data_IF_345573408192
#
_entry.id   IF_345573408192
#
_cell.length_a   1.000
_cell.length_b   1.000
_cell.length_c   1.000
_cell.angle_alpha   90.00
_cell.angle_beta   90.00
_cell.angle_gamma   90.00
#
_symmetry.space_group_name_H-M   'P 1'
#
loop_
_entity.id
_entity.type
_entity.pdbx_description
1 polymer ?
#
# COMPACT_ATOMS: atom_id res chain seq x y z
N UNK A 1 -7.62 -14.43 -1.30
CA UNK A 1 -9.33 -14.75 -0.99
C UNK A 1 -9.35 -15.02 0.00
N UNK A 2 -10.95 -15.31 0.48
CA UNK A 2 -11.67 -15.31 1.62
C UNK A 2 -10.76 -15.83 3.13
N UNK A 3 -10.86 -15.38 4.08
CA UNK A 3 -10.72 -16.05 5.35
C UNK A 3 -9.08 -16.53 5.01
N UNK A 4 -8.04 -15.98 4.61
CA UNK A 4 -6.80 -16.47 4.64
C UNK A 4 -5.69 -15.70 5.26
N UNK A 5 -6.35 -14.54 6.44
CA UNK A 5 -5.41 -14.17 7.03
C UNK A 5 -4.35 -15.33 8.08
N UNK A 6 -4.67 -16.20 8.22
CA UNK A 6 -3.77 -17.10 9.19
C UNK A 6 -2.45 -17.52 8.16
N UNK A 7 -2.90 -17.27 7.02
CA UNK A 7 -1.47 -17.48 5.88
C UNK A 7 -0.15 -16.33 6.49
N UNK A 8 -0.31 -14.89 6.73
CA UNK A 8 0.68 -14.26 7.93
C UNK A 8 1.60 -15.40 8.53
N UNK A 9 1.02 -15.92 9.07
CA UNK A 9 2.03 -16.82 9.88
C UNK A 9 3.34 -17.37 9.04
N UNK A 10 2.95 -17.72 7.74
CA UNK A 10 3.84 -18.18 6.96
C UNK A 10 4.28 -17.07 5.51
N UNK A 11 4.04 -16.13 5.41
CA UNK A 11 4.04 -15.17 4.63
C UNK A 11 5.43 -14.24 5.09
N UNK A 12 5.10 -14.09 6.68
CA UNK A 12 5.63 -12.77 7.09
C UNK A 12 6.56 -13.63 7.86
N UNK A 13 8.28 -13.17 7.86
CA UNK A 13 9.74 -14.09 8.40
C UNK A 13 8.99 -14.23 10.01
N UNK A 14 9.42 -15.49 10.84
CA UNK A 14 9.30 -15.97 12.15
C UNK A 14 9.81 -15.49 13.10
N UNK A 15 11.06 -14.30 13.00
CA UNK A 15 11.73 -13.80 13.55
C UNK A 15 11.53 -12.14 13.34
N UNK A 16 10.88 -11.72 12.41
CA UNK A 16 10.62 -10.35 12.27
C UNK A 16 10.27 -9.57 13.09
N UNK A 17 10.72 -8.49 13.66
CA UNK A 17 9.70 -7.26 14.35
C UNK A 17 9.10 -6.42 13.42
N UNK A 18 7.50 -6.85 13.59
CA UNK A 18 6.56 -6.34 12.02
C UNK A 18 6.34 -4.63 12.86
N UNK A 19 6.15 -3.71 12.20
CA UNK A 19 5.26 -2.61 12.43
C UNK A 19 3.77 -2.91 11.53
N UNK A 20 2.37 -2.94 11.91
CA UNK A 20 1.43 -2.80 11.30
C UNK A 20 1.08 -1.03 11.31
N UNK A 21 1.05 -0.75 10.02
CA UNK A 21 0.51 0.77 9.28
C UNK A 21 -0.69 0.72 9.05
N UNK A 22 -1.41 1.72 9.61
CA UNK A 22 -3.32 1.84 9.13
C UNK A 22 -4.07 3.23 9.04
N UNK A 23 -4.83 3.22 8.54
CA UNK A 23 -5.39 4.65 8.48
C UNK A 23 -5.76 5.14 9.66
N UNK A 24 -7.50 5.75 9.35
CA UNK A 24 -8.18 6.34 10.85
C UNK A 24 -8.66 5.66 11.39
N UNK A 25 -8.53 4.34 12.14
CA UNK A 25 -9.35 3.07 12.46
C UNK A 25 -9.96 2.49 11.98
N UNK A 26 -10.55 2.24 11.64
CA UNK A 26 -11.83 1.65 11.08
C UNK A 26 -11.39 -0.10 10.69
N UNK A 27 -9.61 -0.39 10.39
CA UNK A 27 -9.07 -1.32 10.97
C UNK A 27 -9.35 -1.93 12.47
N UNK A 28 -9.26 -1.15 13.41
CA UNK A 28 -9.24 -1.44 14.65
C UNK A 28 -10.93 -1.47 15.39
N UNK A 29 -11.58 -0.66 15.01
CA UNK A 29 -12.86 -0.85 15.12
C UNK A 29 -13.67 -1.80 14.92
N UNK A 30 -13.19 -2.97 13.47
CA UNK A 30 -13.65 -4.03 13.54
C UNK A 30 -13.29 -5.53 13.54
N UNK A 31 -12.10 -5.11 14.20
CA UNK A 31 -11.27 -5.97 15.10
C UNK A 31 -10.32 -6.58 14.14
N UNK A 32 -10.01 -5.89 13.18
CA UNK A 32 -9.13 -6.65 11.90
C UNK A 32 -7.61 -6.62 12.26
N UNK A 33 -6.84 -5.46 13.12
CA UNK A 33 -5.67 -5.57 13.66
C UNK A 33 -5.61 -6.75 14.74
N UNK A 34 -6.30 -6.79 15.74
CA UNK A 34 -6.53 -7.92 16.47
C UNK A 34 -6.54 -9.23 15.83
N UNK A 35 -7.20 -9.63 14.49
CA UNK A 35 -7.07 -10.71 14.05
C UNK A 35 -5.63 -11.09 13.08
N UNK A 36 -5.25 -9.66 12.83
CA UNK A 36 -3.58 -9.85 12.37
C UNK A 36 -2.73 -9.86 13.24
N UNK A 37 -2.79 -9.76 14.34
CA UNK A 37 -1.81 -9.88 15.75
C UNK A 37 -1.96 -10.97 15.91
N UNK A 38 -2.92 -11.82 15.88
CA UNK A 38 -2.92 -13.22 16.40
C UNK A 38 -2.79 -13.85 15.11
N UNK A 39 -2.77 -13.87 13.89
CA UNK A 39 -2.26 -14.91 12.93
C UNK A 39 -0.76 -14.21 12.82
N UNK A 40 -0.03 -13.06 12.92
CA UNK A 40 1.24 -13.33 13.34
C UNK A 40 2.14 -14.29 14.60
N UNK A 41 1.27 -14.63 15.19
CA UNK A 41 1.52 -15.78 16.58
C UNK A 41 2.33 -14.72 17.90
N UNK A 42 3.65 -15.58 17.76
CA UNK A 42 4.73 -14.93 18.31
C UNK A 42 5.89 -13.55 18.39
N UNK A 43 5.93 -13.10 16.93
CA UNK A 43 6.13 -12.11 16.49
C UNK A 43 5.92 -10.86 17.33
N UNK A 44 7.16 -10.47 17.53
CA UNK A 44 7.13 -8.48 17.92
C UNK A 44 6.34 -7.71 16.80
N UNK A 45 5.36 -7.10 17.17
CA UNK A 45 4.15 -6.74 16.70
C UNK A 45 4.22 -5.11 17.21
N UNK A 46 4.03 -3.87 16.86
CA UNK A 46 4.17 -2.47 16.62
C UNK A 46 3.30 -2.01 15.68
N UNK A 47 2.43 -0.73 16.30
CA UNK A 47 1.27 -0.74 15.35
C UNK A 47 1.51 1.15 15.35
N UNK A 48 1.37 1.45 14.23
CA UNK A 48 1.23 2.94 13.48
C UNK A 48 0.10 3.54 12.76
N UNK A 49 -1.19 4.55 13.29
CA UNK A 49 -1.99 4.16 13.06
C UNK A 49 -1.87 5.50 12.77
N UNK A 50 -3.33 5.96 11.83
CA UNK A 50 -3.56 7.68 11.59
C UNK A 50 -3.14 8.24 10.34
N UNK A 51 -2.35 6.98 9.87
CA UNK A 51 -2.32 7.78 8.69
C UNK A 51 -3.42 7.87 7.39
N UNK A 52 -3.73 9.27 6.83
CA UNK A 52 -4.75 10.28 6.61
C UNK A 52 -4.86 9.72 4.88
N UNK A 53 -6.09 9.78 4.35
CA UNK A 53 -6.01 10.12 2.87
C UNK A 53 -5.22 10.87 2.06
N UNK A 54 -4.47 10.57 1.55
CA UNK A 54 -3.77 11.55 0.53
C UNK A 54 -2.27 12.07 1.59
N UNK A 55 -1.27 10.44 2.05
CA UNK A 55 -0.90 10.52 3.51
C UNK A 55 -0.22 12.08 3.13
N UNK A 56 0.29 12.65 3.82
CA UNK A 56 1.83 13.81 3.78
C UNK A 56 2.73 13.19 4.43
N UNK A 57 3.92 13.77 3.93
CA UNK A 57 5.75 13.68 4.28
C UNK A 57 5.56 13.56 5.08
N UNK A 58 5.04 14.23 5.99
CA UNK A 58 5.10 14.17 7.85
C UNK A 58 4.74 13.03 8.74
N UNK A 59 3.70 12.75 8.21
CA UNK A 59 3.22 11.35 8.90
C UNK A 59 4.17 10.00 8.51
N UNK A 60 4.75 10.13 6.94
CA UNK A 60 6.00 9.05 6.47
C UNK A 60 6.84 9.60 7.67
N UNK A 61 7.51 10.70 7.71
CA UNK A 61 8.79 11.41 8.80
C UNK A 61 8.29 10.20 10.05
N UNK A 62 7.41 10.69 11.00
CA UNK A 62 6.42 9.94 12.13
C UNK A 62 7.13 8.49 11.90
N UNK A 63 6.48 7.59 11.22
CA UNK A 63 6.74 6.51 11.11
C UNK A 63 8.21 6.04 10.53
N UNK A 64 8.77 6.59 9.72
CA UNK A 64 10.29 6.58 9.96
C UNK A 64 11.06 6.75 11.36
N UNK A 65 10.91 7.49 11.72
CA UNK A 65 11.43 7.80 13.42
C UNK A 65 10.98 6.70 14.34
N UNK A 66 9.76 6.18 14.22
CA UNK A 66 9.10 5.26 14.28
C UNK A 66 10.00 4.34 14.43
N UNK A 67 9.97 3.28 12.93
CA UNK A 67 10.62 2.31 13.01
C UNK A 67 12.07 1.96 13.46
N UNK A 68 12.84 3.66 13.56
CA UNK A 68 14.08 3.69 13.58
C UNK A 68 14.50 3.37 15.16
N UNK A 69 13.59 4.32 16.04
CA UNK A 69 13.44 3.61 17.49
C UNK A 69 13.39 2.25 17.75
N UNK A 70 12.78 1.39 17.23
CA UNK A 70 11.92 0.38 17.63
C UNK A 70 12.60 -0.64 16.87
N UNK A 71 13.34 -0.50 16.15
CA UNK A 71 14.04 -1.53 15.52
C UNK A 71 13.04 -2.48 14.49
N UNK A 72 12.17 -2.14 13.60
CA UNK A 72 11.25 -2.73 12.72
C UNK A 72 12.31 -3.22 11.50
N UNK A 73 11.99 -4.51 11.34
CA UNK A 73 11.94 -5.06 10.17
C UNK A 73 11.16 -5.69 9.13
N UNK A 74 10.13 -6.01 9.03
CA UNK A 74 9.29 -5.68 8.57
C UNK A 74 7.84 -5.01 8.49
N UNK A 75 7.52 -4.38 7.47
CA UNK A 75 6.15 -3.16 7.49
C UNK A 75 4.87 -4.38 6.87
N UNK A 76 3.76 -4.52 8.13
CA UNK A 76 2.53 -4.82 7.41
C UNK A 76 1.63 -3.56 7.12
N UNK A 77 1.27 -3.02 5.68
CA UNK A 77 0.33 -2.35 5.40
C UNK A 77 -1.41 -2.52 5.81
N UNK A 78 -1.91 -2.33 6.44
CA UNK A 78 -3.66 -2.53 6.85
C UNK A 78 -4.68 -1.67 6.64
N UNK A 79 -5.34 -1.34 4.86
CA UNK A 79 -5.73 -0.47 4.95
C UNK A 79 -5.81 -0.43 3.53
N UNK A 80 -6.19 0.82 2.95
CA UNK A 80 -6.34 1.14 1.26
C UNK A 80 -5.06 1.72 0.84
N UNK A 81 -5.18 2.20 -0.54
CA UNK A 81 -4.16 2.81 -1.48
C UNK A 81 -3.65 3.99 -0.40
N UNK A 82 -3.96 4.72 0.01
CA UNK A 82 -3.04 5.80 0.63
C UNK A 82 -2.29 5.23 2.02
N UNK A 83 -2.60 3.97 2.69
CA UNK A 83 -1.93 3.36 3.54
C UNK A 83 -0.61 2.78 2.59
N UNK A 84 -1.08 1.75 1.74
CA UNK A 84 0.19 1.51 0.88
C UNK A 84 0.90 2.52 0.48
N UNK A 85 0.81 3.57 0.10
CA UNK A 85 1.59 4.46 -0.76
C UNK A 85 2.27 5.25 0.28
N UNK A 86 1.68 5.29 1.80
CA UNK A 86 3.04 6.19 2.95
C UNK A 86 3.83 4.70 2.77
N UNK A 87 3.10 3.83 3.56
CA UNK A 87 4.29 2.42 3.64
C UNK A 87 5.14 2.55 2.81
N UNK A 88 5.18 2.71 1.14
CA UNK A 88 6.21 2.23 0.69
C UNK A 88 7.32 3.84 0.42
N UNK A 89 6.78 4.89 0.32
CA UNK A 89 7.92 5.88 1.37
C UNK A 89 8.55 5.76 2.24
N UNK A 90 7.75 5.25 3.51
CA UNK A 90 8.01 4.60 4.83
C UNK A 90 9.30 3.87 5.42
N UNK A 91 8.89 2.70 3.79
CA UNK A 91 10.05 1.21 4.16
C UNK A 91 11.62 1.75 3.57
N UNK A 92 10.94 3.12 3.03
CA UNK A 92 12.66 3.73 1.87
C UNK A 92 13.13 4.32 3.10
N UNK A 93 12.33 5.17 3.30
CA UNK A 93 13.21 6.21 4.46
C UNK A 93 13.49 5.36 6.08
N UNK A 94 12.77 4.39 6.39
CA UNK A 94 13.62 3.55 7.19
C UNK A 94 14.87 3.01 7.08
N UNK A 95 15.71 2.71 5.92
CA UNK A 95 16.83 2.61 5.42
C UNK A 95 17.63 3.72 5.22
N UNK A 96 17.50 5.01 4.64
CA UNK A 96 18.04 6.23 4.51
C UNK A 96 18.54 6.87 5.68
N UNK A 97 20.09 7.47 5.19
CA UNK A 97 20.73 8.27 6.64
C UNK A 97 19.91 9.58 6.73
N UNK A 98 19.20 10.07 5.62
CA UNK A 98 19.48 11.29 5.02
C UNK A 98 17.80 11.64 5.25
N UNK A 99 17.15 12.88 5.37
CA UNK A 99 15.78 13.26 4.96
C UNK A 99 15.14 12.64 4.43
N UNK A 100 13.74 12.31 4.71
CA UNK A 100 12.55 11.49 3.92
C UNK A 100 12.24 12.07 3.04
N UNK A 101 12.61 13.55 2.38
CA UNK A 101 12.53 14.61 1.60
C UNK A 101 12.81 14.23 0.54
N UNK A 102 14.27 13.91 0.71
CA UNK A 102 15.63 13.85 -0.26
C UNK A 102 14.59 12.23 -1.18
N UNK A 103 14.49 11.46 -0.42
CA UNK A 103 13.72 10.13 -0.96
C UNK A 103 12.64 10.49 -1.69
N UNK A 104 11.75 11.01 -1.21
CA UNK A 104 10.63 11.48 -2.35
C UNK A 104 10.63 11.88 -3.16
N UNK A 105 11.66 13.15 -3.22
CA UNK A 105 11.92 13.59 -4.64
C UNK A 105 12.70 12.98 -5.82
N UNK A 106 13.60 12.22 -4.76
CA UNK A 106 14.67 11.14 -5.63
C UNK A 106 13.55 10.32 -6.62
N UNK A 107 12.46 9.60 -6.12
CA UNK A 107 11.36 9.09 -6.47
C UNK A 107 10.47 9.61 -7.91
N UNK A 108 10.63 10.58 -7.96
CA UNK A 108 10.68 11.25 -9.32
C UNK A 108 11.24 10.78 -10.83
N UNK A 109 10.51 9.53 -12.06
CA UNK A 109 11.27 9.00 -12.96
C UNK A 109 12.26 9.61 -13.33
N UNK A 110 12.79 10.42 -13.44
CA UNK A 110 13.94 11.65 -13.90
C UNK A 110 15.17 11.37 -13.03
N UNK A 111 14.91 10.92 -11.95
CA UNK A 111 15.88 10.64 -10.84
C UNK A 111 16.02 9.56 -10.32
N UNK A 112 17.50 8.78 -11.12
CA UNK A 112 17.74 7.54 -10.41
C UNK A 112 17.23 7.36 -9.02
N UNK A 113 16.35 6.29 -8.15
CA UNK A 113 16.19 5.70 -6.89
C UNK A 113 17.32 4.51 -6.55
N UNK A 114 18.75 4.83 -6.89
CA UNK A 114 19.88 4.03 -6.34
C UNK A 114 19.94 4.43 -4.84
N UNK A 115 19.65 5.63 -4.08
CA UNK A 115 19.53 6.20 -3.45
C UNK A 115 19.39 5.17 -1.78
N UNK A 116 18.69 4.07 -2.21
CA UNK A 116 17.91 3.45 -1.14
C UNK A 116 18.27 1.96 -1.66
N UNK A 117 18.92 1.27 -1.62
CA UNK A 117 19.19 -0.17 -2.18
C UNK A 117 18.63 -1.37 -1.47
N UNK A 118 17.83 -1.25 -0.39
CA UNK A 118 17.36 -2.21 0.48
C UNK A 118 16.14 -2.04 1.16
N UNK A 119 15.20 -1.26 0.68
CA UNK A 119 14.53 -0.88 1.76
C UNK A 119 13.73 -1.75 2.05
N UNK A 120 12.80 -1.16 3.53
CA UNK A 120 12.37 -2.94 4.16
C UNK A 120 11.36 -3.81 3.76
N UNK A 121 11.35 -4.61 3.51
CA UNK A 121 10.32 -6.16 3.05
C UNK A 121 8.96 -5.56 3.61
N UNK A 122 7.65 -5.29 3.13
CA UNK A 122 6.59 -5.20 3.32
C UNK A 122 5.74 -5.87 2.75
N UNK A 123 4.47 -6.26 3.07
CA UNK A 123 2.88 -6.90 2.69
C UNK A 123 1.89 -5.92 2.99
N UNK A 124 1.08 -6.31 1.94
CA UNK A 124 -0.38 -5.65 2.36
C UNK A 124 -1.65 -6.08 2.97
N UNK A 125 -2.52 -5.80 3.70
CA UNK A 125 -3.86 -6.38 3.82
C UNK A 125 -4.57 -5.58 3.27
N UNK A 126 -5.68 -5.61 2.52
CA UNK A 126 -6.45 -4.45 1.45
C UNK A 126 -7.54 -4.60 2.17
N UNK A 127 -8.09 -3.57 2.72
CA UNK A 127 -9.39 -3.38 3.31
C UNK A 127 -10.35 -2.12 2.32
N UNK A 128 -9.64 -0.95 0.88
CA UNK A 128 -10.27 -0.52 0.02
C UNK A 128 -9.58 -0.83 -0.73
N UNK A 129 -10.06 -1.75 -2.09
CA UNK A 129 -9.51 -1.58 -3.20
C UNK A 129 -9.85 -0.89 -4.18
N UNK A 130 -9.24 -0.05 -4.66
CA UNK A 130 -9.40 0.87 -6.28
C UNK A 130 -8.07 1.29 -6.87
N UNK A 131 -7.02 1.62 -6.10
CA UNK A 131 -5.68 2.26 -6.64
C UNK A 131 -4.82 1.42 -7.34
N UNK A 132 -4.70 0.01 -7.18
CA UNK A 132 -4.09 -1.04 -7.80
C UNK A 132 -2.43 -0.82 -7.02
N UNK A 133 -2.63 0.00 -6.00
CA UNK A 133 -0.88 0.50 -5.39
C UNK A 133 -0.67 -0.67 -4.30
N UNK A 134 -1.56 -2.03 -4.15
CA UNK A 134 -1.35 -2.99 -3.77
C UNK A 134 -0.54 -3.95 -4.83
N UNK A 135 -0.17 -3.71 -5.84
CA UNK A 135 0.04 -4.49 -7.30
C UNK A 135 0.78 -3.49 -8.08
N UNK A 136 1.53 -2.41 -7.50
CA UNK A 136 2.57 -2.02 -8.64
C UNK A 136 3.51 -0.96 -7.59
N UNK A 137 4.53 -0.23 -8.32
CA UNK A 137 6.04 0.42 -7.17
C UNK A 137 5.52 2.05 -7.06
N UNK A 138 4.19 2.19 -7.63
CA UNK A 138 4.06 3.71 -7.58
C UNK A 138 3.99 4.31 -5.93
N UNK A 139 3.87 5.37 -5.33
CA UNK A 139 3.01 6.01 -4.63
C UNK A 139 2.80 7.72 -4.83
N UNK A 140 2.07 8.39 -4.09
CA UNK A 140 1.21 9.83 -4.04
C UNK A 140 1.10 9.99 -2.82
N UNK A 141 2.31 10.95 -2.61
CA UNK A 141 2.35 11.51 -0.81
C UNK A 141 2.45 13.23 -1.30
N UNK A 142 1.89 13.79 -0.16
CA UNK A 142 1.38 14.93 -0.39
C UNK A 142 2.19 15.71 0.53
N UNK A 143 2.81 16.74 -0.14
CA UNK A 143 3.77 17.87 0.62
C UNK A 143 3.50 19.08 0.31
N UNK A 144 3.42 20.67 1.46
CA UNK A 144 3.20 21.65 1.46
C UNK A 144 1.76 21.36 0.52
N UNK A 145 1.46 22.17 -0.48
CA UNK A 145 0.19 22.48 -1.75
C UNK A 145 0.26 21.24 -3.02
N UNK A 146 1.17 20.47 -2.95
CA UNK A 146 1.48 19.27 -4.02
C UNK A 146 0.76 17.84 -3.56
N UNK A 147 1.10 17.35 -4.59
CA UNK A 147 1.13 15.86 -4.99
C UNK A 147 2.38 15.26 -5.67
N UNK A 148 2.92 14.64 -5.11
CA UNK A 148 4.44 13.80 -5.36
C UNK A 148 4.42 12.76 -5.57
N UNK A 149 4.68 12.22 -7.15
CA UNK A 149 5.04 11.00 -7.39
C UNK A 149 5.99 10.29 -6.77
N UNK A 150 6.42 9.32 -6.17
CA UNK A 150 6.90 8.20 -6.02
C UNK A 150 7.28 6.59 -6.41
N UNK A 151 8.74 6.91 -7.23
CA UNK A 151 8.28 5.29 -7.82
C UNK A 151 9.89 4.91 -7.56
N UNK A 152 9.62 3.24 -7.22
CA UNK A 152 11.03 2.30 -7.00
C UNK A 152 10.66 1.28 -7.56
N UNK A 153 11.45 0.37 -7.92
CA UNK A 153 11.37 -0.78 -8.45
C UNK A 153 11.05 -1.61 -7.31
N UNK A 154 12.12 -1.48 -6.25
CA UNK A 154 12.55 -2.18 -5.11
C UNK A 154 10.72 -1.76 -3.72
N UNK A 155 10.25 -1.36 -4.24
CA UNK A 155 8.82 -0.90 -3.40
C UNK A 155 7.49 -1.74 -3.98
N UNK A 156 7.94 -2.86 -4.37
CA UNK A 156 6.65 -3.81 -4.63
C UNK A 156 6.23 -4.55 -3.82
N UNK A 157 5.29 -4.73 -2.84
CA UNK A 157 4.83 -5.60 -1.77
C UNK A 157 5.08 -6.53 -2.28
N UNK A 158 5.47 -7.71 -0.94
CA UNK A 158 6.44 -9.00 -1.27
C UNK A 158 5.31 -9.86 -1.07
N UNK A 159 3.91 -9.68 -0.94
CA UNK A 159 2.79 -10.26 -1.00
C UNK A 159 1.42 -9.49 -0.81
N UNK A 160 0.10 -9.66 -1.58
CA UNK A 160 -1.15 -8.59 -1.38
C UNK A 160 -1.75 -9.89 -0.86
N UNK A 161 -2.68 -9.43 0.02
CA UNK A 161 -4.07 -10.16 0.75
C UNK A 161 -5.34 -9.23 0.63
N UNK A 162 -6.23 -10.23 -0.73
CA UNK A 162 -7.01 -9.29 -1.36
C UNK A 162 -8.28 -10.72 -0.60
N UNK A 163 -8.45 -10.29 0.58
CA UNK A 163 -9.79 -10.55 0.80
C UNK A 163 -11.17 -9.93 1.04
N UNK A 164 -12.12 -10.23 0.19
CA UNK A 164 -13.46 -9.46 -0.11
C UNK A 164 -13.86 -9.45 0.65
N UNK A 165 -13.87 -10.62 2.21
CA UNK A 165 -14.51 -9.96 3.34
C UNK A 165 -14.48 -8.94 3.66
N UNK A 166 -13.04 -8.42 3.90
CA UNK A 166 -12.95 -7.31 4.35
C UNK A 166 -13.38 -6.05 4.02
N UNK A 167 -13.86 -6.36 3.15
CA UNK A 167 -14.65 -4.71 2.05
C UNK A 167 -16.15 -4.79 2.55
N UNK A 168 -16.63 -5.83 3.19
CA UNK A 168 -18.15 -5.42 3.66
C UNK A 168 -18.45 -4.72 4.06
N UNK A 169 -17.76 -3.86 5.01
CA UNK A 169 -17.88 -2.61 6.38
C UNK A 169 -17.93 -1.33 5.28
N UNK A 170 -17.31 -1.79 4.23
CA UNK A 170 -16.99 -0.25 3.66
C UNK A 170 -18.42 0.68 3.28
N UNK A 171 -18.51 1.91 3.39
CA UNK A 171 -19.89 2.76 3.32
C UNK A 171 -19.91 2.51 1.91
N UNK A 172 -21.07 2.56 1.40
CA UNK A 172 -21.68 2.51 0.07
C UNK A 172 -20.97 3.65 -0.85
N UNK A 173 -20.82 4.77 -0.73
CA UNK A 173 -19.87 6.24 -1.28
C UNK A 173 -18.25 5.55 -1.87
N UNK A 174 -17.55 4.99 -0.47
CA UNK A 174 -16.60 4.32 -1.26
C UNK A 174 -16.29 3.12 -2.58
N UNK A 175 -17.54 1.82 -1.89
CA UNK A 175 -17.55 1.04 -2.79
C UNK A 175 -17.55 2.17 -4.00
N UNK A 176 -18.78 2.68 -4.29
CA UNK A 176 -19.64 3.03 -5.70
C UNK A 176 -17.78 3.83 -6.48
N UNK A 177 -17.05 4.90 -5.47
CA UNK A 177 -16.03 5.35 -5.88
C UNK A 177 -14.69 4.22 -6.31
N UNK A 178 -14.75 2.83 -5.99
CA UNK A 178 -13.81 2.25 -6.06
C UNK A 178 -14.45 1.35 -7.82
N UNK A 179 -15.58 1.09 -7.69
CA UNK A 179 -16.22 0.82 -9.09
C UNK A 179 -15.95 1.77 -10.07
N UNK A 180 -16.17 2.73 -9.86
CA UNK A 180 -16.06 4.23 -11.04
C UNK A 180 -14.50 4.30 -11.56
N UNK A 181 -13.25 4.42 -10.37
CA UNK A 181 -11.88 4.51 -10.55
C UNK A 181 -11.54 3.20 -11.00
N UNK A 182 -12.14 1.93 -10.89
CA UNK A 182 -11.94 0.63 -12.04
C UNK A 182 -12.14 0.90 -12.82
N UNK A 183 -13.40 1.78 -13.40
CA UNK A 183 -13.93 2.04 -14.96
C UNK A 183 -12.72 2.53 -15.48
N UNK A 184 -12.57 4.01 -14.69
CA UNK A 184 -11.63 4.73 -15.59
C UNK A 184 -10.25 4.52 -15.77
N UNK A 185 -9.52 3.97 -14.78
CA UNK A 185 -8.49 2.87 -14.98
C UNK A 185 -8.26 2.24 -16.04
N UNK A 186 -9.44 1.23 -16.00
CA UNK A 186 -9.60 0.75 -17.65
C UNK A 186 -9.48 1.09 -18.71
N UNK A 187 -10.51 2.11 -18.63
CA UNK A 187 -10.85 3.16 -19.88
C UNK A 187 -9.45 3.99 -20.45
N UNK A 188 -8.57 4.44 -19.19
CA UNK A 188 -7.13 4.95 -19.80
C UNK A 188 -6.88 4.32 -20.51
N UNK A 189 -6.56 2.77 -19.90
CA UNK A 189 -5.10 1.78 -20.96
C UNK A 189 -5.86 1.86 -22.25
N UNK A 190 -7.29 1.36 -21.91
CA UNK A 190 -8.09 0.52 -23.22
C UNK A 190 -7.74 2.13 -24.62
N UNK A 191 -8.34 3.17 -24.06
CA UNK A 191 -8.42 4.33 -24.95
C UNK A 191 -6.90 5.15 -25.34
N UNK A 192 -5.92 4.38 -25.09
CA UNK A 192 -4.41 5.00 -25.27
C UNK A 192 -4.06 5.48 -27.04
N UNK A 193 -3.95 4.15 -27.49
CA UNK A 193 -3.77 4.06 -28.79
C UNK A 193 -3.94 2.84 -29.50
N UNK A 194 -4.27 2.91 -30.86
CA UNK A 194 -4.05 1.27 -31.43
C UNK A 194 -3.13 0.60 -31.70
N UNK A 195 -2.50 -0.25 -31.00
CA UNK A 195 -1.83 -1.49 -31.32
C UNK A 195 -1.75 -2.70 -31.68
N UNK A 196 -3.18 -3.24 -32.20
CA UNK A 196 -3.72 -4.49 -31.51
C UNK A 196 -3.52 -4.99 -30.75
N UNK A 197 -3.53 -4.64 -29.55
CA UNK A 197 -3.45 -5.58 -28.37
C UNK A 197 -4.78 -6.47 -27.70
N UNK A 198 -4.83 -7.63 -28.91
CA UNK A 198 -5.56 -8.35 -28.52
C UNK A 198 -6.13 -8.65 -27.30
N UNK A 199 -5.28 -9.08 -26.99
CA UNK A 199 -5.40 -10.49 -25.56
C UNK A 199 -5.91 -8.75 -24.60
N UNK A 200 -5.03 -7.63 -24.26
CA UNK A 200 -5.15 -6.70 -23.15
C UNK A 200 -6.76 -5.92 -23.37
N UNK A 201 -7.25 -5.81 -24.53
CA UNK A 201 -8.11 -5.02 -25.16
C UNK A 201 -9.33 -6.08 -24.94
N UNK A 202 -9.38 -7.47 -25.21
CA UNK A 202 -10.25 -8.52 -24.22
C UNK A 202 -10.37 -8.40 -23.02
N UNK A 203 -9.50 -8.25 -21.91
CA UNK A 203 -9.01 -7.72 -20.49
C UNK A 203 -9.90 -6.80 -20.30
N UNK A 204 -9.71 -5.65 -21.08
CA UNK A 204 -10.45 -4.56 -20.51
C UNK A 204 -12.00 -4.49 -20.38
N UNK A 205 -12.06 -5.05 -22.16
CA UNK A 205 -13.75 -5.28 -22.37
C UNK A 205 -14.40 -6.05 -21.39
N UNK A 206 -13.45 -7.23 -20.90
CA UNK A 206 -14.07 -7.78 -19.61
C UNK A 206 -14.59 -7.23 -18.53
N UNK A 207 -13.24 -6.74 -18.25
CA UNK A 207 -13.50 -5.75 -17.31
C UNK A 207 -14.22 -4.43 -17.05
N UNK A 208 -14.26 -3.90 -18.37
CA UNK A 208 -15.82 -2.79 -17.83
C UNK A 208 -17.35 -3.79 -18.07
N UNK A 209 -17.13 -4.68 -18.96
CA UNK A 209 -18.50 -5.06 -18.99
C UNK A 209 -18.95 -5.88 -17.59
N UNK A 210 -17.98 -6.14 -16.95
CA UNK A 210 -18.70 -6.66 -14.94
C UNK A 210 -18.60 -5.35 -14.04
N UNK A 211 -18.18 -4.50 -14.76
CA UNK A 211 -18.24 -2.96 -13.67
C UNK A 211 -19.68 -2.35 -14.00
N UNK A 212 -20.25 -2.21 -14.98
CA UNK A 212 -21.31 -1.92 -15.53
C UNK A 212 -22.72 -2.56 -14.69
#
# INVERSE_FOLDING_TARGET
GKDRLDELDTLVPKDAKVLITYGGGSAVRSGLIDRIVKALGNRKVEQFGGIEPNPSLETCERAVAFIKEHGVDFVLAVGGGSVVDATKLIVMGATYDGPVIEVMKAGVPEVPVEMVPNPLPFGTVMTLPATGSEMNNGAVITYGDGKYPVFSSLVFPKFSMLDPTLTFTLPEKQVKNGVIDTFVHTTEQYLTYPVEGRIQDRFSEGILKTMI
#
